data_IF_123715759305
#
_entry.id   IF_123715759305
#
_cell.length_a   1.000
_cell.length_b   1.000
_cell.length_c   1.000
_cell.angle_alpha   90.00
_cell.angle_beta   90.00
_cell.angle_gamma   90.00
#
_symmetry.space_group_name_H-M   'P 1'
#
loop_
_entity.id
_entity.type
_entity.pdbx_description
1 polymer ?
#
# COMPACT_ATOMS: atom_id res chain seq x y z
N UNK A 1 2.90 0.44 10.57
CA UNK A 1 2.14 -0.22 9.96
C UNK A 1 1.86 0.58 8.82
N UNK A 2 1.62 0.10 7.37
CA UNK A 2 1.27 0.81 6.08
C UNK A 2 0.18 2.26 6.29
N UNK A 3 0.31 3.82 5.83
CA UNK A 3 -0.33 4.59 5.93
C UNK A 3 -1.40 4.64 4.32
N UNK A 4 -2.41 5.52 4.75
CA UNK A 4 -2.80 5.92 3.52
C UNK A 4 -1.75 6.34 2.35
N UNK A 5 -0.59 7.20 2.75
CA UNK A 5 -0.28 8.01 1.79
C UNK A 5 0.89 7.19 1.03
N UNK A 6 1.70 6.17 2.10
CA UNK A 6 2.35 4.95 1.35
C UNK A 6 1.49 3.95 0.57
N UNK A 7 0.62 3.98 0.73
CA UNK A 7 -0.38 2.81 -0.01
C UNK A 7 -0.38 3.58 -1.27
N UNK A 8 -0.78 4.91 -1.84
CA UNK A 8 -0.61 5.73 -2.86
C UNK A 8 0.52 5.82 -3.56
N UNK A 9 2.12 6.18 -2.79
CA UNK A 9 2.82 6.10 -3.56
C UNK A 9 3.55 4.80 -3.84
N UNK A 10 2.91 3.51 -2.94
CA UNK A 10 3.58 2.28 -3.76
C UNK A 10 2.97 2.36 -4.77
N UNK A 11 1.55 2.55 -5.09
CA UNK A 11 0.58 2.31 -6.39
C UNK A 11 1.72 2.90 -7.46
N UNK A 12 1.67 4.36 -7.27
CA UNK A 12 2.50 4.98 -8.44
C UNK A 12 3.97 4.66 -8.77
N UNK A 13 4.63 4.26 -7.68
CA UNK A 13 5.85 3.76 -7.96
C UNK A 13 5.72 1.91 -9.11
N UNK A 14 4.58 1.21 -9.13
CA UNK A 14 4.37 0.07 -9.99
C UNK A 14 3.58 1.13 -10.99
N UNK A 15 3.08 1.60 -11.19
CA UNK A 15 1.92 2.53 -11.73
C UNK A 15 1.15 1.53 -11.81
N UNK A 16 0.30 1.12 -10.47
CA UNK A 16 -0.87 0.17 -10.41
C UNK A 16 -1.98 1.23 -10.42
N UNK A 17 -3.31 0.73 -11.09
CA UNK A 17 -4.54 1.28 -10.66
C UNK A 17 -4.97 0.94 -9.00
N UNK A 18 -6.15 1.36 -8.50
CA UNK A 18 -6.68 0.45 -6.85
C UNK A 18 -6.80 -0.73 -8.16
N UNK A 19 -7.95 -1.02 -8.56
CA UNK A 19 -8.03 -2.41 -9.78
C UNK A 19 -6.89 -2.97 -9.33
N UNK A 20 -6.02 -2.84 -10.03
CA UNK A 20 -4.59 -3.79 -10.30
C UNK A 20 -4.32 -4.23 -8.78
N UNK A 21 -4.25 -2.91 -8.09
CA UNK A 21 -3.92 -3.13 -6.37
C UNK A 21 -5.01 -4.64 -6.06
N UNK A 22 -6.45 -4.30 -6.09
CA UNK A 22 -7.44 -5.38 -5.83
C UNK A 22 -7.31 -6.13 -6.14
N UNK A 23 -6.98 -6.47 -7.59
CA UNK A 23 -7.05 -8.03 -8.52
C UNK A 23 -5.60 -8.39 -7.88
N UNK A 24 -4.35 -7.69 -7.33
CA UNK A 24 -3.49 -8.50 -6.90
C UNK A 24 -3.19 -8.83 -5.75
N UNK A 25 -3.96 -7.88 -4.63
CA UNK A 25 -4.14 -8.69 -3.20
C UNK A 25 -5.12 -8.96 -2.78
N UNK A 26 -5.87 -9.57 -3.64
CA UNK A 26 -7.20 -10.00 -3.54
C UNK A 26 -8.24 -9.21 -2.47
N UNK A 27 -8.02 -8.25 -2.09
CA UNK A 27 -8.76 -7.16 -1.38
C UNK A 27 -9.73 -6.18 -2.11
N UNK A 28 -10.76 -6.25 -1.65
CA UNK A 28 -12.02 -5.46 -2.99
C UNK A 28 -11.35 -4.51 -2.73
N UNK A 29 -11.60 -3.17 -3.89
CA UNK A 29 -11.61 -1.94 -4.52
C UNK A 29 -11.92 -1.20 -3.23
N UNK A 30 -13.37 -1.07 -3.07
CA UNK A 30 -14.06 0.00 -1.82
C UNK A 30 -12.95 -0.36 -0.86
N UNK A 31 -12.60 -1.38 -0.35
CA UNK A 31 -11.98 -1.05 0.83
C UNK A 31 -10.47 -0.41 1.02
N UNK A 32 -9.89 -0.96 -0.34
CA UNK A 32 -8.67 -0.21 -0.77
C UNK A 32 -8.86 1.59 -1.23
N UNK A 33 -10.27 1.94 -1.55
CA UNK A 33 -10.50 3.22 -2.35
C UNK A 33 -10.65 4.56 -1.09
N UNK A 34 -11.23 3.61 0.44
CA UNK A 34 -12.05 4.20 1.16
C UNK A 34 -10.60 4.37 2.37
N UNK A 35 -9.50 3.61 2.20
CA UNK A 35 -8.26 3.36 3.02
C UNK A 35 -7.46 4.67 2.54
N UNK A 36 -7.43 4.61 1.31
CA UNK A 36 -6.23 6.10 0.64
C UNK A 36 -6.95 7.10 0.88
N UNK A 37 -8.48 7.30 0.93
CA UNK A 37 -8.82 8.70 0.80
C UNK A 37 -8.88 8.62 2.39
N UNK A 38 -8.42 7.69 3.47
CA UNK A 38 -8.56 8.41 4.79
C UNK A 38 -10.08 7.80 5.32
N UNK A 39 -11.25 7.56 4.95
CA UNK A 39 -12.50 7.39 5.25
C UNK A 39 -12.59 6.03 6.22
N UNK A 40 -11.78 5.19 6.36
CA UNK A 40 -11.85 3.92 7.08
C UNK A 40 -10.53 3.58 7.52
N UNK A 41 -10.26 2.55 8.36
CA UNK A 41 -9.24 1.97 8.62
C UNK A 41 -9.25 0.42 8.43
N UNK A 42 -9.02 0.08 7.64
CA UNK A 42 -9.28 -1.48 7.33
C UNK A 42 -8.00 -2.59 8.70
N UNK A 43 -9.01 -3.46 8.57
CA UNK A 43 -8.24 -4.41 9.54
C UNK A 43 -7.36 -4.85 9.61
N UNK A 44 -6.11 -5.12 10.75
CA UNK A 44 -4.81 -5.46 10.42
C UNK A 44 -4.17 -6.34 9.73
N UNK A 45 -5.56 -7.16 9.83
CA UNK A 45 -5.10 -8.04 8.48
C UNK A 45 -5.02 -7.85 7.37
N UNK A 46 -6.14 -7.31 7.06
CA UNK A 46 -5.84 -6.60 5.67
C UNK A 46 -4.60 -5.75 5.30
N UNK A 47 -4.20 -5.21 6.27
CA UNK A 47 -3.15 -3.72 5.93
C UNK A 47 -1.92 -5.08 5.45
N UNK A 48 -2.08 -6.07 6.68
CA UNK A 48 -1.00 -6.87 6.23
C UNK A 48 -0.45 -7.14 5.00
N UNK A 49 -1.59 -7.75 4.71
CA UNK A 49 -1.68 -8.54 2.79
C UNK A 49 -1.53 -7.38 2.02
N UNK A 50 -2.07 -6.07 2.08
CA UNK A 50 -2.03 -5.02 1.30
C UNK A 50 -0.26 -4.97 1.00
N UNK A 51 0.12 -4.52 1.97
CA UNK A 51 1.65 -4.50 2.15
C UNK A 51 2.81 -5.57 1.82
N UNK A 52 2.54 -6.74 2.37
CA UNK A 52 2.96 -8.36 1.45
C UNK A 52 2.98 -7.82 -0.26
N UNK A 53 1.72 -7.61 -0.54
CA UNK A 53 1.68 -7.53 -1.91
C UNK A 53 2.72 -6.70 -2.62
N UNK A 54 2.37 -5.54 -2.10
CA UNK A 54 3.54 -4.60 -2.29
C UNK A 54 5.11 -4.87 -2.37
N UNK A 55 5.17 -5.64 -1.17
CA UNK A 55 6.65 -5.83 -0.90
C UNK A 55 7.06 -6.81 -1.82
N UNK A 56 6.02 -7.82 -2.38
CA UNK A 56 6.28 -9.12 -3.31
C UNK A 56 6.55 -8.68 -4.72
N UNK A 57 5.79 -7.23 -5.11
CA UNK A 57 6.18 -6.51 -6.28
C UNK A 57 7.05 -6.24 -6.67
N UNK A 58 7.76 -5.50 -5.33
CA UNK A 58 9.27 -4.63 -5.17
C UNK A 58 9.16 -3.38 -4.74
N UNK A 59 8.10 -3.34 -3.92
CA UNK A 59 8.32 -2.25 -2.77
C UNK A 59 8.67 -2.69 -1.68
N UNK A 60 9.47 -1.22 -0.97
CA UNK A 60 10.26 -1.20 0.28
C UNK A 60 9.58 -0.06 1.10
N UNK A 61 8.82 -0.67 1.96
CA UNK A 61 8.52 0.70 3.11
C UNK A 61 9.14 0.98 3.93
N UNK A 62 9.32 2.21 4.00
CA UNK A 62 10.45 2.91 4.63
C UNK A 62 9.60 3.59 6.13
N UNK A 63 9.45 3.16 7.34
CA UNK A 63 8.63 3.23 8.84
C UNK A 63 9.30 4.28 8.83
N UNK A 64 8.06 5.70 9.31
CA UNK A 64 8.92 6.87 9.93
C UNK A 64 9.44 6.65 11.00
N UNK A 65 10.81 7.38 11.52
CA UNK A 65 11.87 7.38 12.60
C UNK A 65 12.62 8.48 12.48
N UNK A 66 11.58 9.74 12.73
CA UNK A 66 12.47 11.05 12.31
C UNK A 66 12.27 11.70 10.86
N UNK A 67 12.61 11.09 9.98
CA UNK A 67 12.15 11.77 8.86
C UNK A 67 11.05 11.88 8.09
N UNK A 68 9.47 10.91 8.80
CA UNK A 68 8.37 10.31 8.18
C UNK A 68 8.70 8.85 7.50
N UNK A 69 7.93 8.63 6.80
CA UNK A 69 7.05 7.38 6.65
C UNK A 69 7.39 7.81 4.93
N UNK A 70 7.92 6.34 4.29
CA UNK A 70 8.00 6.58 3.09
C UNK A 70 7.99 5.19 1.83
N UNK A 71 8.11 5.21 0.80
CA UNK A 71 8.28 3.77 -0.30
C UNK A 71 9.39 4.23 -1.20
N UNK A 72 9.80 3.23 -1.47
CA UNK A 72 11.15 2.95 -2.85
C UNK A 72 10.83 1.74 -3.77
N UNK A 73 10.88 2.03 -4.67
CA UNK A 73 11.15 0.21 -5.18
C UNK A 73 12.83 -0.03 -4.83
N UNK A 74 12.56 -1.67 -4.93
CA UNK A 74 13.73 -2.44 -4.52
C UNK A 74 14.91 -2.32 -5.59
N UNK A 75 16.56 -2.01 -5.59
CA UNK A 75 17.04 -2.17 -6.49
C UNK A 75 17.41 -3.36 -7.62
N UNK A 76 17.41 -3.91 -8.78
CA UNK A 76 17.31 -4.58 -9.10
C UNK A 76 18.34 -5.70 -9.28
#
# INVERSE_FOLDING_TARGET
MMTPAQCRAARALLNWSQQELADASKIGNATIRNFEAGRSEPQHATLVVLRRTFEDAGVVFIDANGDGAGVRLKKP
#
